data_IF_566535144013
#
_entry.id   IF_566535144013
#
_cell.length_a   1.000
_cell.length_b   1.000
_cell.length_c   1.000
_cell.angle_alpha   90.00
_cell.angle_beta   90.00
_cell.angle_gamma   90.00
#
_symmetry.space_group_name_H-M   'P 1'
#
loop_
_entity.id
_entity.type
_entity.pdbx_description
1 polymer ?
#
# COMPACT_ATOMS: atom_id res chain seq x y z
N UNK A 1 -14.35 -16.56 6.93
CA UNK A 1 -14.58 -15.38 5.72
C UNK A 1 -14.26 -16.03 4.39
N UNK A 2 -13.44 -16.69 3.96
CA UNK A 2 -12.99 -17.31 2.95
C UNK A 2 -12.54 -15.98 2.15
N UNK A 3 -11.93 -14.93 2.50
CA UNK A 3 -12.03 -13.71 1.23
C UNK A 3 -10.32 -14.04 0.96
N UNK A 4 -9.77 -13.16 -0.19
CA UNK A 4 -8.54 -13.08 -0.46
C UNK A 4 -7.60 -12.80 0.33
N UNK A 5 -6.48 -13.19 0.76
CA UNK A 5 -5.28 -12.40 1.31
C UNK A 5 -3.72 -12.22 1.11
N UNK A 6 -3.61 -12.47 -0.68
CA UNK A 6 -2.84 -12.38 -1.38
C UNK A 6 -3.39 -11.69 -2.92
N UNK A 7 -2.30 -11.16 -3.35
CA UNK A 7 -2.42 -10.65 -4.87
C UNK A 7 -1.18 -11.08 -5.88
N UNK A 8 -1.33 -10.79 -7.25
CA UNK A 8 -0.21 -10.92 -8.45
C UNK A 8 0.98 -10.29 -7.94
N UNK A 9 1.97 -10.96 -7.58
CA UNK A 9 3.40 -10.50 -7.18
C UNK A 9 3.84 -9.54 -8.23
N UNK A 10 4.01 -9.43 -9.75
CA UNK A 10 4.58 -8.60 -10.29
C UNK A 10 3.47 -7.08 -10.54
N UNK A 11 2.32 -6.71 -9.96
CA UNK A 11 1.54 -6.21 -10.68
C UNK A 11 1.96 -4.81 -9.64
N UNK A 12 2.54 -4.55 -8.92
CA UNK A 12 3.21 -3.70 -8.36
C UNK A 12 3.37 -2.25 -8.48
N UNK A 13 4.01 -2.79 -9.79
CA UNK A 13 4.33 -1.10 -10.77
C UNK A 13 3.26 -0.36 -11.25
N UNK A 14 2.16 -1.27 -11.74
CA UNK A 14 0.94 -1.03 -12.36
C UNK A 14 0.03 -0.60 -11.05
N UNK A 15 0.22 -1.39 -9.98
CA UNK A 15 -0.95 -0.35 -9.25
C UNK A 15 -0.31 1.13 -8.29
N UNK A 16 0.94 1.03 -8.43
CA UNK A 16 1.92 2.57 -8.24
C UNK A 16 1.10 3.71 -8.79
N UNK A 17 1.29 3.09 -10.46
CA UNK A 17 0.43 4.72 -11.48
C UNK A 17 -0.43 4.84 -11.31
N UNK A 18 -1.36 3.57 -11.17
CA UNK A 18 -3.00 3.79 -10.39
C UNK A 18 -3.31 4.57 -9.29
N UNK A 19 -2.41 4.78 -8.59
CA UNK A 19 -2.12 5.22 -6.78
C UNK A 19 -2.11 6.66 -6.76
N UNK A 20 -0.92 6.91 -7.65
CA UNK A 20 -0.55 8.13 -7.95
C UNK A 20 -1.42 9.01 -8.77
N UNK A 21 -2.65 8.27 -9.30
CA UNK A 21 -3.65 9.30 -9.95
C UNK A 21 -4.86 9.53 -9.20
N UNK A 22 -5.31 8.78 -7.64
CA UNK A 22 -6.07 9.23 -6.94
C UNK A 22 -5.99 10.35 -6.27
N UNK A 23 -7.41 10.67 -6.20
CA UNK A 23 -7.67 12.19 -5.52
C UNK A 23 -6.92 12.28 -4.27
N UNK A 24 -6.82 11.52 -3.41
CA UNK A 24 -6.11 11.67 -2.25
C UNK A 24 -4.50 12.08 -2.27
N UNK A 25 -3.99 11.42 -3.96
CA UNK A 25 -2.10 12.16 -3.79
C UNK A 25 -2.49 13.43 -4.37
N UNK A 26 -1.61 13.78 -3.28
CA UNK A 26 -1.03 15.62 -3.68
C UNK A 26 -0.16 15.77 -4.26
N UNK A 27 0.37 16.06 -5.49
CA UNK A 27 1.71 15.68 -6.27
C UNK A 27 2.60 14.76 -6.17
N UNK A 28 1.81 13.96 -6.36
CA UNK A 28 2.50 12.40 -6.11
C UNK A 28 2.75 11.71 -4.71
N UNK A 29 2.90 12.28 -4.06
CA UNK A 29 2.82 11.65 -2.71
C UNK A 29 1.72 10.90 -2.30
N UNK A 30 1.55 9.86 -1.85
CA UNK A 30 0.47 8.75 -2.36
C UNK A 30 0.22 8.63 -0.26
N UNK A 31 -0.95 8.16 0.16
CA UNK A 31 -0.95 8.35 1.48
C UNK A 31 -1.95 6.79 1.92
N UNK A 32 -1.57 6.73 3.20
CA UNK A 32 -1.98 5.56 3.39
C UNK A 32 -2.60 5.15 4.88
N UNK A 33 -3.73 4.75 5.15
CA UNK A 33 -4.09 4.73 6.29
C UNK A 33 -3.77 3.30 6.67
N UNK A 34 -3.24 3.60 8.24
CA UNK A 34 -2.21 2.62 9.16
C UNK A 34 -3.06 2.24 10.73
N UNK A 35 -2.21 1.26 10.98
CA UNK A 35 -2.18 1.64 12.09
C UNK A 35 -1.66 1.10 12.97
N UNK A 36 -1.49 2.35 14.57
CA UNK A 36 -0.76 2.44 15.35
C UNK A 36 -0.67 1.26 16.53
N UNK A 37 -1.73 0.16 16.54
CA UNK A 37 -2.15 -0.29 17.02
C UNK A 37 -3.71 -0.85 17.22
N UNK A 38 -3.88 -1.63 17.81
CA UNK A 38 -5.53 -2.10 17.79
C UNK A 38 -6.53 -0.68 18.12
N UNK A 39 -7.58 -1.10 17.13
CA UNK A 39 -8.37 0.41 17.14
C UNK A 39 -7.18 1.86 17.41
N UNK A 40 -6.55 1.78 16.69
CA UNK A 40 -5.63 3.10 16.75
C UNK A 40 -5.54 3.58 15.28
N UNK A 41 -5.94 4.23 14.66
CA UNK A 41 -6.05 4.31 13.25
C UNK A 41 -4.81 6.07 12.81
N UNK A 42 -4.04 5.40 12.39
CA UNK A 42 -3.08 6.62 12.14
C UNK A 42 -3.27 7.25 10.25
N UNK A 43 -2.02 7.60 9.81
CA UNK A 43 -1.81 7.76 8.46
C UNK A 43 -0.43 7.70 8.22
N UNK A 44 0.22 6.86 7.32
CA UNK A 44 1.14 6.97 6.83
C UNK A 44 1.47 7.93 5.00
N UNK A 45 2.48 9.06 5.51
CA UNK A 45 2.35 9.92 3.90
C UNK A 45 3.98 10.14 3.30
N UNK A 46 3.84 9.47 2.17
CA UNK A 46 5.22 9.94 1.35
C UNK A 46 5.56 8.62 2.14
N UNK A 47 5.50 7.28 1.84
CA UNK A 47 6.30 6.11 2.70
C UNK A 47 7.57 5.85 1.52
N UNK A 48 8.58 5.73 1.46
CA UNK A 48 9.97 5.40 0.99
C UNK A 48 9.35 4.08 -0.10
N UNK A 49 9.67 3.94 -1.05
CA UNK A 49 9.17 3.12 -2.62
C UNK A 49 9.80 1.78 -2.14
N UNK A 50 10.98 1.70 -1.17
CA UNK A 50 11.39 0.35 -1.01
C UNK A 50 10.76 -0.36 0.38
N UNK A 51 10.30 0.22 1.18
CA UNK A 51 9.28 0.06 2.35
C UNK A 51 7.47 -0.46 1.21
N UNK A 52 7.67 0.37 0.46
CA UNK A 52 6.22 -0.05 -0.40
C UNK A 52 6.39 -1.68 -0.96
N UNK A 53 7.25 -1.46 -1.34
CA UNK A 53 8.20 -2.87 -2.46
C UNK A 53 8.34 -4.19 -1.34
N UNK A 54 8.99 -4.14 -0.17
CA UNK A 54 8.74 -4.79 1.05
C UNK A 54 7.85 -5.43 1.62
N UNK A 55 6.77 -4.84 1.82
CA UNK A 55 5.50 -4.52 2.56
C UNK A 55 4.68 -5.33 1.55
N UNK A 56 4.35 -5.18 0.08
CA UNK A 56 3.50 -6.08 -0.74
C UNK A 56 4.45 -7.16 -0.71
N UNK A 57 5.71 -7.30 -1.22
CA UNK A 57 5.93 -8.52 -1.26
C UNK A 57 6.10 -9.83 0.03
N UNK A 58 5.75 -9.07 1.42
CA UNK A 58 5.27 -9.54 2.34
C UNK A 58 3.42 -10.31 2.47
N UNK A 59 2.67 -9.76 1.38
CA UNK A 59 1.36 -9.81 0.96
C UNK A 59 1.25 -10.99 -0.07
N UNK A 60 2.35 -10.98 -1.33
CA UNK A 60 1.92 -11.78 -2.65
C UNK A 60 3.30 -13.04 -2.10
N UNK A 61 3.90 -13.00 -1.08
CA UNK A 61 4.45 -14.50 -0.13
C UNK A 61 3.65 -15.55 -0.07
N UNK A 62 3.62 -16.70 -0.05
CA UNK A 62 2.86 -17.45 0.57
C UNK A 62 2.80 -17.89 2.56
#
# INVERSE_FOLDING_TARGET
>A
MGLPVSYDPDALPQLLEIMAGDKKTRAGVLRFVVLDGLAKPGRMVGPDPGLLVTAYAGVCAP
#
